data_IF_426591368836
#
_entry.id   IF_426591368836
#
_cell.length_a   1.000
_cell.length_b   1.000
_cell.length_c   1.000
_cell.angle_alpha   90.00
_cell.angle_beta   90.00
_cell.angle_gamma   90.00
#
_symmetry.space_group_name_H-M   'P 1'
#
loop_
_entity.id
_entity.type
_entity.pdbx_description
1 polymer ?
#
# COMPACT_ATOMS: atom_id res chain seq x y z
N UNK A 1 -2.05 14.69 -13.21
CA UNK A 1 -3.09 13.33 -12.90
C UNK A 1 -2.65 12.48 -11.55
N UNK A 2 -1.70 11.89 -11.91
CA UNK A 2 -1.37 10.84 -10.46
C UNK A 2 -0.88 11.79 -9.40
N UNK A 3 -0.72 12.89 -9.19
CA UNK A 3 -0.92 13.67 -8.07
C UNK A 3 -1.91 13.94 -7.14
N UNK A 4 -2.94 13.77 -8.34
CA UNK A 4 -4.22 14.22 -7.72
C UNK A 4 -4.96 13.21 -7.74
N UNK A 5 -5.04 11.86 -7.34
CA UNK A 5 -4.94 10.29 -7.49
C UNK A 5 -4.60 10.08 -5.93
N UNK A 6 -3.18 10.63 -5.30
CA UNK A 6 -2.90 10.79 -4.84
C UNK A 6 -3.33 11.39 -3.19
N UNK A 7 -3.62 12.52 -3.74
CA UNK A 7 -4.49 13.47 -3.00
C UNK A 7 -5.34 13.22 -2.31
N UNK A 8 -6.75 12.38 -3.35
CA UNK A 8 -7.56 11.70 -3.42
C UNK A 8 -7.70 10.23 -2.43
N UNK A 9 -6.45 9.66 -2.57
CA UNK A 9 -6.52 8.23 -1.78
C UNK A 9 -6.15 8.81 -0.21
N UNK A 10 -4.81 9.97 -0.28
CA UNK A 10 -4.93 10.17 1.57
C UNK A 10 -6.38 11.39 2.28
N UNK A 11 -7.28 11.94 1.26
CA UNK A 11 -7.99 12.50 1.32
C UNK A 11 -9.11 11.53 1.94
N UNK A 12 -9.02 10.08 1.26
CA UNK A 12 -10.17 9.22 2.05
C UNK A 12 -9.77 8.16 2.81
N UNK A 13 -8.09 8.14 2.91
CA UNK A 13 -7.31 7.49 4.42
C UNK A 13 -8.15 8.57 5.32
N UNK A 14 -7.63 9.74 5.90
CA UNK A 14 -8.15 10.49 6.56
C UNK A 14 -9.78 10.58 6.82
N UNK A 15 -10.57 10.14 5.98
CA UNK A 15 -12.06 10.16 6.47
C UNK A 15 -12.47 8.50 6.72
N UNK A 16 -11.31 7.82 6.73
CA UNK A 16 -11.76 6.19 7.28
C UNK A 16 -12.19 5.25 6.32
N UNK A 17 -12.46 6.03 4.70
CA UNK A 17 -13.31 5.53 3.71
C UNK A 17 -11.84 4.82 3.07
N UNK A 18 -11.50 3.29 3.39
CA UNK A 18 -10.91 2.67 3.36
C UNK A 18 -11.22 2.02 2.23
N UNK A 19 -12.30 2.06 1.03
CA UNK A 19 -12.53 1.68 -0.02
C UNK A 19 -12.20 2.29 -0.90
N UNK A 20 -12.41 3.69 -0.87
CA UNK A 20 -12.37 4.87 -1.99
C UNK A 20 -10.92 5.10 -1.86
N UNK A 21 -10.51 4.92 -0.94
CA UNK A 21 -8.33 4.85 -0.53
C UNK A 21 -7.98 3.78 -1.12
N UNK A 22 -8.26 2.60 -1.35
CA UNK A 22 -7.41 1.95 -1.65
C UNK A 22 -7.93 1.58 -3.45
N UNK A 23 -9.06 2.33 -3.51
CA UNK A 23 -9.38 2.38 -5.40
C UNK A 23 -8.72 2.96 -5.87
N UNK A 24 -8.18 4.40 -5.39
CA UNK A 24 -7.41 5.16 -5.99
C UNK A 24 -6.09 5.27 -5.58
N UNK A 25 -5.67 4.08 -4.33
CA UNK A 25 -3.94 3.51 -4.39
C UNK A 25 -3.84 2.37 -5.67
N UNK A 26 -4.73 1.87 -5.80
CA UNK A 26 -4.45 0.47 -6.52
C UNK A 26 -4.66 1.06 -8.07
N UNK A 27 -5.53 2.09 -8.37
CA UNK A 27 -5.12 3.10 -9.96
C UNK A 27 -3.85 3.81 -10.23
N UNK A 28 -2.99 4.24 -8.46
CA UNK A 28 -1.93 4.57 -8.78
C UNK A 28 -0.58 3.44 -9.12
N UNK A 29 -1.04 2.18 -8.35
CA UNK A 29 -0.48 1.13 -8.79
C UNK A 29 -0.62 0.58 -10.79
N UNK A 30 -1.29 1.19 -10.70
CA UNK A 30 -1.84 0.61 -12.69
C UNK A 30 -1.17 1.48 -13.31
N UNK A 31 -0.54 2.72 -13.07
CA UNK A 31 -0.26 3.62 -13.56
C UNK A 31 1.48 3.28 -13.51
N UNK A 32 1.96 3.18 -11.82
CA UNK A 32 3.25 3.36 -11.56
C UNK A 32 3.25 2.04 -10.47
N UNK A 33 3.37 0.93 -11.04
CA UNK A 33 3.85 -0.57 -10.28
C UNK A 33 4.90 -0.03 -8.79
N UNK A 34 5.81 1.16 -9.25
CA UNK A 34 6.88 1.06 -8.14
C UNK A 34 6.29 2.14 -7.34
N UNK A 35 5.54 2.69 -7.08
CA UNK A 35 5.11 3.41 -6.13
C UNK A 35 5.24 2.74 -4.66
N UNK A 36 5.62 2.84 -3.79
CA UNK A 36 6.41 2.12 -2.51
C UNK A 36 5.05 3.06 -1.91
N UNK A 37 4.89 4.39 -1.66
CA UNK A 37 4.00 5.12 -0.53
C UNK A 37 2.94 4.54 -0.80
N UNK A 38 1.99 4.18 -2.42
CA UNK A 38 0.70 3.51 -2.94
C UNK A 38 0.65 2.10 -2.20
N UNK A 39 1.84 1.51 -2.43
CA UNK A 39 1.66 -0.26 -1.87
C UNK A 39 1.08 -0.35 -0.33
N UNK A 40 2.17 0.69 0.51
CA UNK A 40 1.60 1.40 1.78
C UNK A 40 0.41 1.69 2.29
N UNK A 41 0.07 2.51 1.42
CA UNK A 41 -1.25 2.77 1.51
C UNK A 41 -2.52 2.13 1.44
N UNK A 42 -2.24 0.92 0.41
CA UNK A 42 -3.53 0.21 0.23
C UNK A 42 -2.80 -1.22 1.51
N UNK A 43 -1.86 -1.98 1.78
CA UNK A 43 -1.50 -2.55 3.27
C UNK A 43 -2.11 -1.96 4.17
N UNK A 44 -2.57 -0.71 4.31
CA UNK A 44 -3.43 0.06 5.49
C UNK A 44 -4.21 -0.27 5.69
N UNK A 45 -4.94 0.07 3.97
CA UNK A 45 -6.48 0.17 3.95
C UNK A 45 -6.99 -1.21 4.28
N UNK A 46 -6.06 -2.66 4.17
CA UNK A 46 -6.63 -4.07 4.19
C UNK A 46 -6.79 -4.46 5.46
N UNK A 47 -5.77 -3.93 5.77
CA UNK A 47 -5.57 -3.76 7.55
C UNK A 47 -6.64 -3.13 8.17
N UNK A 48 -6.88 -2.28 7.92
CA UNK A 48 -8.11 -1.52 8.36
C UNK A 48 -9.44 -2.22 8.35
N UNK A 49 -9.33 -2.94 7.08
CA UNK A 49 -10.64 -3.81 6.79
C UNK A 49 -10.57 -5.14 7.37
N UNK A 50 -9.47 -5.15 8.26
CA UNK A 50 -9.38 -6.80 8.48
C UNK A 50 -9.12 -7.94 7.28
N UNK A 51 -8.30 -7.24 6.27
CA UNK A 51 -8.25 -7.87 5.19
C UNK A 51 -6.67 -8.48 5.17
N UNK A 52 -5.92 -9.33 6.02
CA UNK A 52 -4.42 -9.05 6.31
C UNK A 52 -4.17 -9.85 4.91
N UNK A 53 -4.59 -10.64 5.03
CA UNK A 53 -4.04 -11.69 3.76
C UNK A 53 -3.88 -10.56 2.34
N UNK A 54 -4.65 -9.81 1.91
CA UNK A 54 -4.46 -9.00 1.03
C UNK A 54 -3.51 -8.00 1.39
N UNK A 55 -3.10 -7.52 2.76
CA UNK A 55 -2.09 -6.78 3.01
C UNK A 55 -0.73 -6.98 2.52
N UNK A 56 -0.99 -8.58 3.25
CA UNK A 56 0.56 -9.14 2.92
C UNK A 56 1.06 -9.71 1.41
N UNK A 57 -0.11 -9.94 0.51
CA UNK A 57 -0.07 -10.26 -0.71
C UNK A 57 0.42 -8.83 -1.82
N UNK A 58 0.23 -7.89 -0.95
CA UNK A 58 -0.03 -5.98 -1.97
C UNK A 58 1.95 -6.31 -1.25
N UNK A 59 2.67 -5.63 0.04
CA UNK A 59 3.70 -5.96 0.20
C UNK A 59 4.46 -7.46 -1.22
N UNK A 60 4.01 -8.76 -1.29
CA UNK A 60 5.02 -9.04 -1.96
C UNK A 60 4.46 -8.91 -3.68
N UNK A 61 3.76 -8.11 -3.46
CA UNK A 61 3.28 -7.30 -5.06
C UNK A 61 4.75 -6.24 -5.34
N UNK A 62 4.89 -5.49 -4.31
CA UNK A 62 5.97 -4.22 -4.13
C UNK A 62 6.77 -5.04 -4.08
N UNK A 63 7.44 -6.21 -3.75
CA UNK A 63 8.51 -6.88 -3.58
C UNK A 63 8.86 -7.06 -5.34
N UNK A 64 7.60 -7.95 -5.52
CA UNK A 64 8.03 -8.28 -7.21
C UNK A 64 8.56 -7.51 -8.02
N UNK A 65 7.74 -6.32 -8.14
CA UNK A 65 7.72 -5.16 -8.81
C UNK A 65 9.13 -4.24 -8.90
N UNK A 66 9.77 -4.46 -7.86
CA UNK A 66 11.37 -3.63 -7.58
C UNK A 66 12.20 -4.60 -7.98
N UNK A 67 11.83 -5.64 -7.91
CA UNK A 67 13.16 -6.85 -8.18
C UNK A 67 13.45 -7.21 -9.54
N UNK A 68 11.66 -7.22 -9.91
CA UNK A 68 11.91 -7.46 -11.41
C UNK A 68 12.21 -6.29 -12.58
N UNK A 69 12.43 -5.23 -12.38
CA UNK A 69 12.54 -4.37 -13.21
C UNK A 69 14.01 -3.78 -12.79
N UNK A 70 14.36 -3.40 -11.52
CA UNK A 70 15.42 -2.51 -10.84
C UNK A 70 16.73 -3.71 -9.70
N UNK A 71 16.08 -5.11 -10.29
CA UNK A 71 16.54 -5.65 -8.79
C UNK A 71 17.10 -5.30 -7.05
N UNK A 72 16.44 -4.34 -7.06
CA UNK A 72 15.93 -4.14 -5.76
C UNK A 72 15.42 -4.36 -4.85
N UNK A 73 15.13 -3.94 -3.90
CA UNK A 73 14.34 -4.37 -2.47
C UNK A 73 13.11 -3.23 -2.10
N UNK A 74 11.97 -3.41 -1.56
CA UNK A 74 11.61 -2.31 -1.25
C UNK A 74 12.18 -1.66 0.10
N UNK A 75 11.75 0.02 0.30
CA UNK A 75 12.63 0.71 1.05
C UNK A 75 12.03 0.26 2.70
N UNK A 76 13.06 0.89 3.56
CA UNK A 76 12.89 0.71 4.44
C UNK A 76 11.71 0.81 5.44
N UNK A 77 10.88 1.44 5.06
CA UNK A 77 9.63 1.74 5.44
C UNK A 77 8.65 1.21 4.98
N UNK A 78 8.66 0.71 4.09
CA UNK A 78 7.83 -0.77 3.10
C UNK A 78 8.12 -1.43 4.65
N UNK A 79 8.90 -2.27 4.60
CA UNK A 79 9.86 -3.15 5.29
C UNK A 79 8.93 -3.30 6.63
N UNK A 80 9.24 -2.25 6.66
CA UNK A 80 9.37 -2.10 8.55
C UNK A 80 7.32 -2.01 8.99
N UNK A 81 6.70 -1.45 8.07
CA UNK A 81 5.18 -1.56 8.11
C UNK A 81 4.40 -2.81 7.74
N UNK A 82 5.19 -3.50 7.11
CA UNK A 82 5.46 -4.98 6.95
C UNK A 82 5.16 -5.81 8.24
N UNK A 83 6.43 -5.67 8.44
CA UNK A 83 6.76 -6.48 10.06
C UNK A 83 6.11 -5.59 10.88
N UNK A 84 5.62 -4.38 10.76
CA UNK A 84 4.13 -4.07 12.10
C UNK A 84 2.99 -4.64 11.81
N UNK A 85 2.51 -4.94 10.60
CA UNK A 85 1.25 -5.73 10.35
C UNK A 85 1.25 -7.21 10.64
N UNK A 86 2.36 -7.60 10.40
CA UNK A 86 3.21 -9.23 10.72
C UNK A 86 3.08 -9.69 12.37
N UNK A 87 3.16 -8.40 13.26
CA UNK A 87 3.47 -8.57 14.67
C UNK A 87 2.52 -8.05 15.37
N UNK A 88 1.88 -6.59 14.87
CA UNK A 88 0.51 -6.27 15.53
C UNK A 88 -0.43 -5.94 14.61
N UNK A 89 -1.41 -6.65 14.84
CA UNK A 89 -2.48 -6.45 13.56
C UNK A 89 -3.27 -5.29 13.94
N UNK A 90 -3.69 -5.06 15.15
CA UNK A 90 -5.04 -4.61 16.00
C UNK A 90 -4.14 -3.12 16.58
N UNK A 91 -2.74 -2.29 16.29
CA UNK A 91 -2.42 -1.00 16.45
C UNK A 91 -2.14 -0.35 15.97
N UNK A 92 -2.61 -0.59 14.25
CA UNK A 92 -2.75 0.68 13.18
C UNK A 92 -4.07 1.09 12.80
#
# INVERSE_FOLDING_TARGET
YLGMLARLADHHYTLEDYAACLHFAIALLECDPFREDAHRLAMRCYVRRGERAQAFRQFRLCEQALRSEFDAVPETATSELFDQLRLYPSSL
#
